data_IF_951154155241
#
_entry.id   IF_951154155241
#
_cell.length_a   1.000
_cell.length_b   1.000
_cell.length_c   1.000
_cell.angle_alpha   90.00
_cell.angle_beta   90.00
_cell.angle_gamma   90.00
#
_symmetry.space_group_name_H-M   'P 1'
#
loop_
_entity.id
_entity.type
_entity.pdbx_description
1 polymer ?
#
# COMPACT_ATOMS: atom_id res chain seq x y z
N UNK A 1 16.80 -22.16 30.10
CA UNK A 1 16.44 -20.97 30.35
C UNK A 1 16.11 -20.09 28.96
N UNK A 2 17.66 -20.04 28.16
CA UNK A 2 17.51 -19.29 26.96
C UNK A 2 16.76 -19.70 25.91
N UNK A 3 16.26 -20.76 25.22
CA UNK A 3 15.59 -21.15 24.37
C UNK A 3 13.84 -20.31 24.72
N UNK A 4 13.46 -20.37 25.86
CA UNK A 4 12.07 -19.46 25.67
C UNK A 4 12.69 -17.83 25.38
N UNK A 5 13.53 -17.56 25.58
CA UNK A 5 13.98 -15.91 25.56
C UNK A 5 13.56 -16.00 24.32
N UNK A 6 15.10 -16.74 23.72
CA UNK A 6 15.01 -16.08 22.04
C UNK A 6 14.09 -16.36 21.53
N UNK A 7 13.61 -17.70 21.92
CA UNK A 7 11.79 -17.87 20.95
C UNK A 7 11.11 -16.70 20.88
N UNK A 8 11.09 -15.54 22.24
CA UNK A 8 10.46 -14.85 22.59
C UNK A 8 10.40 -13.23 21.64
N UNK A 9 11.86 -13.47 21.44
CA UNK A 9 12.55 -12.26 20.42
C UNK A 9 12.84 -12.35 19.11
N UNK A 10 12.51 -13.66 19.26
CA UNK A 10 12.20 -13.75 17.20
C UNK A 10 10.43 -13.59 17.04
N UNK A 11 9.59 -13.79 18.25
CA UNK A 11 8.66 -13.52 18.00
C UNK A 11 8.45 -11.90 17.97
N UNK A 12 9.09 -11.33 18.74
CA UNK A 12 8.41 -9.76 18.90
C UNK A 12 9.56 -9.02 17.50
N UNK A 13 10.34 -9.55 17.41
CA UNK A 13 11.24 -8.98 15.98
C UNK A 13 10.41 -9.89 14.48
N UNK A 14 9.33 -11.27 14.41
CA UNK A 14 8.76 -10.88 13.53
C UNK A 14 7.67 -10.48 13.59
N UNK A 15 7.29 -10.23 14.74
CA UNK A 15 5.53 -9.28 14.58
C UNK A 15 5.96 -7.78 14.38
N UNK A 16 7.02 -7.29 14.55
CA UNK A 16 7.12 -6.09 14.12
C UNK A 16 7.59 -5.76 12.84
N UNK A 17 8.38 -6.35 11.90
CA UNK A 17 8.85 -7.45 10.59
C UNK A 17 7.44 -7.24 10.02
N UNK A 18 6.34 -8.23 10.36
CA UNK A 18 5.10 -8.23 10.11
C UNK A 18 4.00 -7.65 9.73
N UNK A 19 3.83 -6.52 10.90
CA UNK A 19 3.39 -5.16 11.06
C UNK A 19 3.83 -4.14 10.01
N UNK A 20 5.76 -3.93 9.65
CA UNK A 20 5.88 -3.22 8.80
C UNK A 20 5.85 -3.07 7.26
N UNK A 21 5.74 -4.79 7.01
CA UNK A 21 5.84 -5.71 5.57
C UNK A 21 4.42 -5.29 5.21
N UNK A 22 3.31 -5.34 6.16
CA UNK A 22 2.05 -5.47 5.61
C UNK A 22 1.31 -4.22 5.60
N UNK A 23 2.16 -2.99 6.16
CA UNK A 23 1.81 -1.66 5.99
C UNK A 23 2.61 -0.74 5.01
N UNK A 24 3.16 -1.79 4.21
CA UNK A 24 4.02 -1.24 2.93
C UNK A 24 5.39 -0.73 2.78
N UNK A 25 5.84 -1.06 4.02
CA UNK A 25 7.11 -0.56 4.76
C UNK A 25 7.95 -1.05 3.41
N UNK A 26 9.54 -0.39 3.02
CA UNK A 26 10.21 -0.71 2.20
C UNK A 26 11.20 -2.33 2.98
N UNK A 27 11.70 -3.26 2.17
CA UNK A 27 11.71 -4.40 2.35
C UNK A 27 13.17 -4.35 3.54
N UNK A 28 14.28 -3.67 3.16
CA UNK A 28 15.49 -3.12 3.57
C UNK A 28 15.26 -2.48 4.62
N UNK A 29 14.29 -1.83 5.06
CA UNK A 29 13.69 -0.78 6.47
C UNK A 29 13.02 -1.86 7.36
N UNK A 30 12.57 -3.10 6.84
CA UNK A 30 11.70 -4.16 7.48
C UNK A 30 12.94 -5.00 8.24
N UNK A 31 14.37 -5.32 6.95
CA UNK A 31 15.38 -6.38 7.70
C UNK A 31 16.19 -5.22 8.67
N UNK A 32 16.58 -4.00 8.52
CA UNK A 32 17.21 -3.18 9.72
C UNK A 32 16.40 -2.74 10.81
N UNK A 33 15.23 -3.04 10.82
CA UNK A 33 14.23 -2.91 11.98
C UNK A 33 14.34 -3.75 12.84
N UNK A 34 14.29 -5.06 12.08
CA UNK A 34 14.42 -6.96 12.89
C UNK A 34 15.68 -6.42 13.51
N UNK A 35 16.81 -6.88 12.99
CA UNK A 35 18.21 -6.65 13.27
C UNK A 35 18.56 -5.55 14.11
N UNK A 36 17.77 -4.16 14.16
CA UNK A 36 17.94 -3.64 15.42
C UNK A 36 17.22 -4.25 16.75
N UNK A 37 15.83 -4.85 16.65
CA UNK A 37 15.44 -5.27 17.95
C UNK A 37 16.33 -6.37 18.47
N UNK A 38 16.67 -6.77 17.82
CA UNK A 38 17.80 -8.42 18.16
C UNK A 38 19.04 -8.12 18.80
N UNK A 39 19.46 -6.95 18.08
CA UNK A 39 20.31 -6.87 18.55
C UNK A 39 20.60 -5.81 19.77
N UNK A 40 19.65 -4.92 19.89
CA UNK A 40 19.28 -4.63 21.28
C UNK A 40 19.08 -5.75 22.56
N UNK A 41 18.68 -6.81 22.22
CA UNK A 41 18.80 -7.68 23.28
C UNK A 41 19.85 -8.68 23.32
N UNK A 42 20.62 -8.30 22.69
CA UNK A 42 22.55 -8.79 22.89
C UNK A 42 22.43 -10.04 21.98
N UNK A 43 22.00 -10.13 21.33
CA UNK A 43 21.96 -11.48 20.18
C UNK A 43 22.46 -10.77 18.37
N UNK A 44 23.36 -11.85 17.77
CA UNK A 44 23.50 -11.67 16.39
C UNK A 44 22.41 -12.02 15.70
N UNK A 45 22.07 -10.97 14.78
CA UNK A 45 20.80 -11.14 13.75
C UNK A 45 21.48 -11.18 12.20
N UNK A 46 20.50 -12.62 11.69
CA UNK A 46 20.39 -12.55 10.24
C UNK A 46 19.05 -12.35 9.82
N UNK A 47 18.35 -11.48 9.02
CA UNK A 47 17.15 -11.19 8.86
C UNK A 47 17.26 -10.64 6.88
N UNK A 48 16.11 -11.72 6.46
CA UNK A 48 16.31 -11.79 4.92
C UNK A 48 14.47 -11.97 4.36
N UNK A 49 14.49 -10.54 4.13
CA UNK A 49 12.43 -10.69 3.64
C UNK A 49 12.34 -10.28 2.53
N UNK A 50 10.93 -10.89 1.93
CA UNK A 50 10.64 -10.80 0.91
C UNK A 50 9.26 -10.00 0.59
N UNK A 51 8.65 -9.79 -0.31
CA UNK A 51 6.91 -9.57 -0.36
C UNK A 51 6.08 -10.58 0.79
N UNK A 52 6.30 -11.48 0.69
CA UNK A 52 5.41 -12.74 0.99
C UNK A 52 6.14 -13.42 2.18
N UNK A 53 7.63 -13.29 2.39
CA UNK A 53 8.26 -14.14 3.32
C UNK A 53 9.11 -13.06 4.18
N UNK A 54 9.56 -13.58 5.88
CA UNK A 54 10.25 -12.75 6.46
C UNK A 54 10.92 -14.24 7.22
N UNK A 55 12.30 -14.44 6.64
CA UNK A 55 13.05 -15.45 7.65
C UNK A 55 14.20 -15.01 8.53
N UNK A 56 13.81 -14.78 9.67
CA UNK A 56 14.82 -14.06 11.12
C UNK A 56 15.50 -15.41 11.50
N UNK A 57 16.72 -15.34 11.58
CA UNK A 57 17.72 -16.05 12.68
C UNK A 57 18.59 -15.02 13.33
N UNK A 58 18.65 -16.13 14.79
CA UNK A 58 19.28 -15.60 16.00
C UNK A 58 20.48 -16.61 15.70
N UNK A 59 21.59 -16.02 16.29
CA UNK A 59 23.01 -16.89 16.25
C UNK A 59 23.56 -16.44 17.56
N UNK A 60 23.47 -17.16 18.98
CA UNK A 60 23.69 -16.80 20.03
C UNK A 60 25.38 -17.34 20.42
N UNK A 61 26.04 -16.48 21.42
CA UNK A 61 27.17 -16.74 21.67
C UNK A 61 27.83 -18.19 22.36
N UNK A 62 26.88 -19.62 22.16
CA UNK A 62 27.41 -20.90 22.27
C UNK A 62 26.94 -21.61 21.01
N UNK A 63 26.98 -20.87 20.10
CA UNK A 63 27.12 -21.34 18.84
C UNK A 63 25.33 -22.04 18.86
N UNK A 64 24.62 -21.95 19.54
CA UNK A 64 23.33 -22.42 18.73
C UNK A 64 22.12 -21.22 18.05
N UNK A 65 21.84 -22.05 16.89
CA UNK A 65 21.22 -21.37 16.01
C UNK A 65 19.86 -21.51 15.48
N UNK A 66 18.79 -20.38 15.71
CA UNK A 66 17.74 -20.79 16.00
C UNK A 66 16.94 -19.35 15.05
N UNK A 67 15.98 -20.26 13.85
CA UNK A 67 15.29 -19.74 12.67
C UNK A 67 13.90 -19.69 12.80
N UNK A 68 13.62 -18.97 12.34
CA UNK A 68 11.89 -17.92 12.36
C UNK A 68 11.10 -18.02 11.32
N UNK A 69 10.45 -18.93 10.66
CA UNK A 69 10.03 -18.22 9.20
C UNK A 69 8.45 -17.68 9.32
N UNK A 70 8.25 -16.54 8.85
CA UNK A 70 6.95 -15.76 9.15
C UNK A 70 6.42 -15.51 7.93
N UNK A 71 5.13 -16.12 7.06
CA UNK A 71 4.42 -15.69 6.11
C UNK A 71 3.65 -14.70 5.94
N UNK A 72 3.37 -13.68 5.07
CA UNK A 72 2.76 -12.47 5.34
C UNK A 72 1.74 -12.70 4.01
N UNK A 73 0.42 -12.91 4.75
CA UNK A 73 -0.75 -13.32 3.47
C UNK A 73 -1.33 -11.91 3.11
N UNK A 74 -1.55 -10.96 3.76
CA UNK A 74 -1.78 -9.89 3.36
C UNK A 74 -1.12 -8.34 3.36
N UNK A 75 -1.26 -7.53 2.16
CA UNK A 75 -0.44 -6.61 2.50
C UNK A 75 -1.23 -5.17 1.95
N UNK A 76 -0.93 -4.34 2.58
CA UNK A 76 -1.72 -3.30 2.26
C UNK A 76 -0.96 -1.61 2.76
N UNK A 77 -1.45 -0.64 2.83
CA UNK A 77 -0.75 0.99 2.94
C UNK A 77 -1.45 1.45 4.10
N UNK A 78 -0.74 1.38 5.03
CA UNK A 78 -0.79 2.06 6.54
C UNK A 78 0.38 2.83 7.00
N UNK A 79 0.76 4.30 6.50
CA UNK A 79 1.90 4.47 7.23
C UNK A 79 2.01 5.00 8.14
N UNK A 80 0.88 5.81 8.86
CA UNK A 80 0.46 5.96 10.64
C UNK A 80 1.35 4.51 11.11
N UNK A 81 0.96 2.81 10.78
CA UNK A 81 1.67 2.14 11.14
C UNK A 81 3.17 1.66 11.06
N UNK A 82 3.32 2.06 10.43
CA UNK A 82 5.08 2.00 9.57
C UNK A 82 5.77 2.84 10.70
N UNK A 83 4.98 3.75 10.69
CA UNK A 83 6.07 5.22 11.58
C UNK A 83 5.54 4.94 12.95
N UNK A 84 4.72 4.60 13.57
CA UNK A 84 4.74 4.01 14.97
C UNK A 84 5.58 2.90 15.04
N UNK A 85 5.57 1.75 14.48
CA UNK A 85 6.66 0.81 14.64
C UNK A 85 8.06 1.32 14.52
N UNK A 86 7.92 2.28 13.20
CA UNK A 86 10.06 2.65 13.40
C UNK A 86 10.06 3.74 14.63
N UNK A 87 9.47 4.63 15.12
CA UNK A 87 9.18 4.94 15.85
C UNK A 87 9.31 4.69 17.23
N UNK A 88 9.32 3.33 17.75
CA UNK A 88 8.84 2.37 18.58
C UNK A 88 10.48 1.86 18.63
N UNK A 89 11.17 1.14 17.38
CA UNK A 89 12.09 0.47 17.37
C UNK A 89 13.58 1.90 17.68
N UNK A 90 13.15 2.73 17.20
CA UNK A 90 14.26 4.20 17.63
C UNK A 90 14.35 4.17 18.88
N UNK A 91 12.89 4.29 19.93
CA UNK A 91 12.77 4.51 21.29
C UNK A 91 12.70 2.89 22.38
N UNK A 92 13.46 2.05 21.90
CA UNK A 92 13.72 0.81 22.33
C UNK A 92 14.09 0.64 23.54
N UNK A 93 15.10 1.30 23.80
CA UNK A 93 16.00 1.35 25.03
C UNK A 93 14.34 1.89 26.27
N UNK A 94 13.43 2.32 26.15
CA UNK A 94 12.25 2.74 27.04
C UNK A 94 11.39 1.48 27.19
N UNK A 95 11.67 0.55 26.59
CA UNK A 95 10.80 -0.42 26.34
C UNK A 95 11.40 -2.07 27.10
N UNK A 96 10.72 -2.40 28.01
CA UNK A 96 11.12 -4.25 28.55
C UNK A 96 10.66 -5.12 27.00
N UNK A 97 11.08 -6.19 27.26
CA UNK A 97 10.39 -7.08 26.20
C UNK A 97 8.97 -7.34 26.01
N UNK A 98 7.79 -7.60 27.32
CA UNK A 98 6.53 -7.32 27.61
C UNK A 98 6.21 -6.07 26.72
N UNK A 99 6.30 -5.00 27.40
CA UNK A 99 6.03 -3.99 27.01
C UNK A 99 6.02 -3.59 25.37
N UNK A 100 7.23 -3.97 24.91
CA UNK A 100 7.39 -3.81 23.83
C UNK A 100 6.44 -4.85 22.47
N UNK A 101 6.16 -6.02 23.68
CA UNK A 101 5.53 -6.92 22.25
C UNK A 101 3.86 -6.61 22.67
N UNK A 102 3.62 -5.84 23.86
CA UNK A 102 1.89 -5.32 23.44
C UNK A 102 1.97 -4.11 23.10
N UNK A 103 2.60 -2.89 23.01
CA UNK A 103 2.56 -1.65 21.98
C UNK A 103 2.69 -2.43 20.44
N UNK A 104 3.37 -3.06 20.28
CA UNK A 104 3.41 -3.74 19.12
C UNK A 104 2.01 -4.12 18.43
N UNK A 105 1.07 -4.62 19.87
CA UNK A 105 -0.36 -5.42 19.54
C UNK A 105 -1.34 -4.48 19.65
N UNK A 106 -0.91 -3.06 20.62
CA UNK A 106 -2.02 -1.75 19.92
C UNK A 106 -1.62 -1.37 18.80
N UNK A 107 -0.37 -1.18 17.92
CA UNK A 107 -0.52 -0.61 16.53
C UNK A 107 -0.96 -1.65 15.76
N UNK A 108 -0.96 -3.10 15.71
CA UNK A 108 -1.69 -3.81 14.72
C UNK A 108 -3.21 -3.61 15.02
N UNK A 109 -3.92 -3.60 16.40
CA UNK A 109 -5.55 -3.30 16.31
C UNK A 109 -5.95 -1.83 15.92
N UNK A 110 -4.46 -1.19 15.81
CA UNK A 110 -5.39 0.31 15.48
C UNK A 110 -6.20 0.21 14.16
N UNK A 111 -7.10 1.07 14.18
CA UNK A 111 -8.08 1.12 13.45
C UNK A 111 -7.80 1.62 12.11
N UNK A 112 -8.36 1.18 10.74
CA UNK A 112 -7.92 1.63 9.65
C UNK A 112 -8.81 3.51 9.50
N UNK A 113 -8.35 3.86 8.91
CA UNK A 113 -8.53 5.56 8.52
C UNK A 113 -10.35 5.25 8.71
N UNK A 114 -11.66 6.39 8.85
CA UNK A 114 -12.84 6.39 8.69
C UNK A 114 -12.83 6.17 6.84
N UNK A 115 -13.77 5.84 6.77
CA UNK A 115 -14.83 5.76 5.38
C UNK A 115 -15.00 7.37 4.77
N UNK A 116 -15.62 8.15 6.00
CA UNK A 116 -15.87 9.70 5.21
C UNK A 116 -14.01 10.50 5.10
N UNK A 117 -13.37 10.32 5.72
CA UNK A 117 -12.26 10.74 5.71
C UNK A 117 -11.38 10.44 4.56
N UNK A 118 -11.14 8.91 4.31
CA UNK A 118 -10.91 8.39 2.94
C UNK A 118 -11.73 9.10 1.57
N UNK A 119 -12.99 9.28 1.59
CA UNK A 119 -13.81 8.93 0.72
C UNK A 119 -13.50 11.44 0.29
N UNK A 120 -13.57 11.79 1.37
CA UNK A 120 -12.93 13.41 1.19
C UNK A 120 -11.62 13.77 0.85
N UNK A 121 -10.28 12.56 1.24
CA UNK A 121 -9.57 12.89 0.66
C UNK A 121 -9.26 12.51 -1.01
N UNK A 122 -9.92 11.38 -1.29
CA UNK A 122 -10.21 10.95 -2.47
C UNK A 122 -10.85 11.71 -3.39
N UNK A 123 -12.15 12.50 -2.82
CA UNK A 123 -12.68 13.69 -4.10
C UNK A 123 -11.79 14.89 -3.90
N UNK A 124 -10.69 15.39 -2.36
CA UNK A 124 -9.85 16.26 -2.87
C UNK A 124 -8.98 16.15 -3.78
N UNK A 125 -8.54 14.86 -3.48
CA UNK A 125 -6.90 14.61 -4.27
C UNK A 125 -7.63 14.61 -5.93
N UNK A 126 -8.23 13.91 -6.26
CA UNK A 126 -8.80 13.74 -7.74
C UNK A 126 -9.07 15.48 -8.31
N UNK A 127 -9.81 16.46 -7.69
CA UNK A 127 -10.10 18.05 -7.87
C UNK A 127 -8.83 18.43 -7.83
N UNK A 128 -8.01 18.54 -6.94
CA UNK A 128 -6.59 19.11 -7.33
C UNK A 128 -5.67 18.78 -8.23
N UNK A 129 -5.86 17.58 -8.62
CA UNK A 129 -5.30 17.30 -9.29
C UNK A 129 -5.54 17.54 -10.73
N UNK A 130 -7.05 17.41 -10.87
CA UNK A 130 -7.61 18.90 -12.02
C UNK A 130 -6.77 19.64 -12.27
N UNK A 131 -6.43 20.50 -11.12
CA UNK A 131 -6.31 21.81 -11.24
C UNK A 131 -4.62 21.76 -11.43
N UNK A 132 -4.04 21.17 -10.79
CA UNK A 132 -2.45 20.89 -11.42
C UNK A 132 -2.28 19.71 -13.23
N UNK A 133 -3.50 19.64 -13.80
CA UNK A 133 -3.34 19.37 -15.28
C UNK A 133 -4.18 20.70 -15.91
N UNK A 134 -4.05 21.39 -15.49
CA UNK A 134 -5.16 23.23 -16.05
C UNK A 134 -6.18 23.16 -16.33
N UNK A 135 -6.71 22.23 -15.41
CA UNK A 135 -8.54 22.14 -15.62
C UNK A 135 -9.03 22.97 -15.34
N UNK A 136 -10.52 23.78 -15.61
CA UNK A 136 -11.01 24.62 -14.89
C UNK A 136 -11.62 24.28 -14.10
N UNK A 137 -12.79 24.98 -13.99
CA UNK A 137 -13.79 24.66 -12.49
C UNK A 137 -14.87 23.53 -12.92
N UNK A 138 -15.30 23.05 -13.43
CA UNK A 138 -15.80 22.20 -14.39
C UNK A 138 -15.31 21.01 -14.27
N UNK A 139 -13.59 20.73 -15.17
CA UNK A 139 -12.92 19.97 -14.82
C UNK A 139 -12.92 19.23 -13.38
N UNK A 140 -12.05 20.48 -12.49
CA UNK A 140 -12.37 20.18 -11.17
C UNK A 140 -13.34 19.58 -9.98
N UNK A 141 -15.04 20.28 -10.70
CA UNK A 141 -16.06 19.77 -9.80
C UNK A 141 -16.24 18.23 -10.32
N UNK A 142 -16.08 17.52 -11.98
CA UNK A 142 -15.92 16.11 -12.63
C UNK A 142 -15.14 15.76 -11.61
N UNK A 143 -13.69 15.95 -11.35
CA UNK A 143 -12.54 15.38 -11.00
C UNK A 143 -13.27 15.01 -9.29
N UNK A 144 -13.77 15.54 -8.69
CA UNK A 144 -14.42 15.73 -7.18
C UNK A 144 -15.36 14.40 -7.41
N UNK A 145 -16.44 14.84 -8.05
CA UNK A 145 -17.14 13.45 -8.27
C UNK A 145 -16.44 12.27 -8.50
N UNK A 146 -15.83 12.41 -9.53
CA UNK A 146 -15.37 10.97 -9.89
C UNK A 146 -14.36 10.34 -8.85
N UNK A 147 -13.91 11.21 -7.83
CA UNK A 147 -13.23 11.17 -6.92
C UNK A 147 -13.58 10.00 -5.98
N UNK A 148 -14.86 10.83 -5.85
CA UNK A 148 -16.18 10.25 -4.70
C UNK A 148 -17.10 8.82 -5.00
N UNK A 149 -16.79 8.40 -6.63
CA UNK A 149 -17.64 7.72 -6.94
C UNK A 149 -16.22 6.57 -6.59
N UNK A 150 -14.92 7.06 -6.95
CA UNK A 150 -13.49 6.22 -6.67
C UNK A 150 -13.59 5.67 -5.13
N UNK A 151 -14.13 6.34 -4.11
CA UNK A 151 -13.87 6.25 -2.81
C UNK A 151 -14.82 5.72 -2.31
N UNK A 152 -16.23 5.35 -3.22
CA UNK A 152 -17.55 3.85 -2.92
C UNK A 152 -17.43 2.77 -3.44
N UNK A 153 -16.54 3.11 -4.62
CA UNK A 153 -16.24 1.11 -5.31
C UNK A 153 -15.61 0.91 -4.59
N UNK A 154 -14.18 1.61 -3.96
CA UNK A 154 -13.20 0.64 -3.72
C UNK A 154 -13.81 0.33 -1.86
N UNK A 155 -14.62 0.81 -1.47
CA UNK A 155 -15.51 0.55 -0.25
C UNK A 155 -16.10 -0.88 -0.59
N UNK A 156 -17.09 -0.96 -2.01
CA UNK A 156 -17.56 -1.92 -2.12
C UNK A 156 -16.83 -3.14 -2.76
N UNK A 157 -16.01 -3.00 -2.95
CA UNK A 157 -14.85 -3.97 -3.30
C UNK A 157 -13.94 -4.49 -2.38
N UNK A 158 -13.94 -3.59 -1.40
CA UNK A 158 -13.26 -3.99 -0.06
C UNK A 158 -14.43 -5.23 0.69
N UNK A 159 -15.55 -5.15 0.82
CA UNK A 159 -16.53 -5.93 0.81
C UNK A 159 -17.04 -6.75 0.39
N UNK A 160 -16.72 -6.97 -1.22
CA UNK A 160 -16.66 -8.11 -2.25
C UNK A 160 -15.37 -8.67 -1.96
N UNK A 161 -14.50 -8.16 -1.64
CA UNK A 161 -13.06 -9.21 -0.98
C UNK A 161 -12.25 -9.69 -2.49
N UNK A 162 -12.62 -8.39 -3.45
CA UNK A 162 -12.67 -8.66 -4.84
C UNK A 162 -10.63 -8.14 -4.85
N UNK A 163 -10.15 -9.58 -5.09
CA UNK A 163 -8.47 -9.56 -5.78
C UNK A 163 -7.79 -7.98 -6.17
N UNK A 164 -7.14 -7.04 -6.36
CA UNK A 164 -6.22 -6.29 -6.65
C UNK A 164 -6.31 -6.04 -7.85
N UNK A 165 -6.48 -6.68 -8.53
CA UNK A 165 -6.49 -6.65 -10.42
C UNK A 165 -8.37 -6.32 -10.34
N UNK A 166 -9.26 -6.84 -9.88
CA UNK A 166 -10.60 -6.95 -10.32
C UNK A 166 -10.94 -5.17 -9.29
N UNK A 167 -10.51 -5.26 -8.60
CA UNK A 167 -10.59 -3.92 -7.43
C UNK A 167 -10.20 -2.78 -8.61
N UNK A 168 -9.26 -2.35 -9.19
CA UNK A 168 -9.18 -1.54 -9.92
C UNK A 168 -9.33 -1.08 -10.87
N UNK A 169 -9.89 -2.59 -11.89
CA UNK A 169 -10.37 -2.68 -13.05
C UNK A 169 -12.07 -1.64 -12.87
N UNK A 170 -12.82 -2.14 -11.55
CA UNK A 170 -14.00 -1.65 -11.75
C UNK A 170 -13.53 0.10 -11.22
N UNK A 171 -12.94 0.14 -10.19
CA UNK A 171 -12.60 1.22 -9.77
C UNK A 171 -12.39 2.54 -11.47
N UNK A 172 -11.54 2.27 -12.15
CA UNK A 172 -10.72 2.82 -13.39
C UNK A 172 -11.91 2.71 -14.64
N UNK A 173 -13.44 2.27 -14.65
CA UNK A 173 -14.51 1.50 -15.24
C UNK A 173 -15.63 2.91 -14.65
N UNK A 174 -15.33 2.50 -13.48
CA UNK A 174 -16.51 3.43 -12.59
C UNK A 174 -16.04 4.86 -12.59
N UNK A 175 -15.01 5.34 -12.56
CA UNK A 175 -14.78 6.56 -12.78
C UNK A 175 -14.61 7.46 -14.00
N UNK A 176 -14.43 6.47 -14.93
CA UNK A 176 -14.32 6.64 -16.42
C UNK A 176 -15.58 6.81 -16.90
N UNK A 177 -16.49 5.79 -16.67
CA UNK A 177 -17.80 5.84 -16.70
C UNK A 177 -18.55 7.45 -16.38
N UNK A 178 -18.58 7.78 -15.31
CA UNK A 178 -18.87 8.51 -15.08
C UNK A 178 -18.53 10.29 -15.24
N UNK A 179 -16.78 10.29 -15.44
CA UNK A 179 -16.91 11.57 -16.68
C UNK A 179 -17.21 11.67 -17.51
N UNK A 180 -17.41 10.23 -18.77
CA UNK A 180 -17.89 10.25 -19.77
C UNK A 180 -19.28 10.67 -19.45
N UNK A 181 -20.42 10.19 -18.39
CA UNK A 181 -21.32 10.64 -18.69
C UNK A 181 -21.54 12.19 -18.32
N UNK A 182 -20.40 12.97 -17.70
CA UNK A 182 -20.43 14.31 -17.26
C UNK A 182 -20.29 15.61 -18.64
N UNK A 183 -19.47 14.58 -19.43
CA UNK A 183 -19.05 14.87 -20.71
C UNK A 183 -20.55 15.22 -22.03
N UNK A 184 -21.29 14.12 -21.53
CA UNK A 184 -22.08 13.80 -22.39
C UNK A 184 -23.20 14.93 -22.75
N UNK A 185 -23.46 15.23 -20.76
CA UNK A 185 -24.43 16.29 -20.86
C UNK A 185 -23.82 17.83 -20.67
N UNK A 186 -22.68 17.86 -21.85
CA UNK A 186 -22.49 19.33 -22.06
C UNK A 186 -21.57 19.73 -20.62
N UNK A 187 -21.14 18.87 -19.32
CA UNK A 187 -20.95 19.64 -18.14
C UNK A 187 -19.50 20.13 -18.22
N UNK A 188 -18.45 19.27 -18.86
CA UNK A 188 -17.33 19.31 -19.16
C UNK A 188 -16.29 19.37 -20.78
N UNK A 189 -15.73 20.41 -20.28
CA UNK A 189 -15.07 20.61 -22.01
C UNK A 189 -14.12 19.52 -22.51
N UNK A 190 -13.34 19.55 -21.75
CA UNK A 190 -11.90 18.44 -21.76
C UNK A 190 -12.45 16.72 -20.66
N UNK A 191 -12.66 16.15 -21.40
CA UNK A 191 -13.02 14.54 -20.59
C UNK A 191 -11.47 14.17 -20.18
N UNK A 192 -10.67 14.28 -20.32
CA UNK A 192 -9.23 13.81 -20.43
C UNK A 192 -8.22 13.86 -19.36
N UNK A 193 -8.86 15.35 -18.96
CA UNK A 193 -8.27 16.14 -17.42
C UNK A 193 -8.95 15.30 -16.66
N UNK A 194 -10.30 15.33 -16.01
CA UNK A 194 -10.69 14.91 -15.04
C UNK A 194 -10.75 13.22 -14.89
N UNK A 195 -10.21 12.75 -16.14
CA UNK A 195 -9.99 11.16 -16.34
C UNK A 195 -8.75 10.89 -15.74
N UNK A 196 -7.32 11.65 -16.17
CA UNK A 196 -6.29 11.30 -15.59
C UNK A 196 -6.06 11.87 -14.63
N UNK A 197 -6.52 12.90 -13.72
CA UNK A 197 -6.75 13.53 -12.36
C UNK A 197 -7.38 12.52 -11.33
N UNK A 198 -8.14 12.20 -11.69
CA UNK A 198 -8.82 10.57 -10.63
C UNK A 198 -8.14 9.69 -11.14
N UNK A 199 -7.66 9.64 -12.20
CA UNK A 199 -6.65 7.84 -12.24
C UNK A 199 -5.38 7.81 -11.43
N UNK A 200 -4.69 9.10 -11.27
CA UNK A 200 -3.45 9.60 -10.18
C UNK A 200 -3.52 8.90 -8.54
N UNK A 201 -5.11 8.68 -8.46
CA UNK A 201 -5.37 8.04 -6.95
C UNK A 201 -4.97 6.71 -7.19
N UNK A 202 -5.14 6.07 -8.21
CA UNK A 202 -5.36 4.60 -8.31
C UNK A 202 -3.93 3.98 -8.40
N UNK A 203 -2.77 5.03 -9.45
CA UNK A 203 -2.00 4.73 -9.75
C UNK A 203 -0.74 4.33 -8.40
N UNK A 204 -0.28 3.07 -8.72
CA UNK A 204 0.66 2.50 -7.89
C UNK A 204 2.08 3.17 -7.42
N UNK A 205 2.57 4.22 -7.34
CA UNK A 205 3.57 5.53 -7.71
C UNK A 205 4.71 4.91 -6.87
N UNK A 206 4.41 4.62 -5.32
CA UNK A 206 5.12 4.87 -4.40
C UNK A 206 5.95 3.07 -4.78
N UNK A 207 4.96 1.90 -5.26
CA UNK A 207 5.35 0.69 -5.24
C UNK A 207 6.34 1.01 -6.86
N UNK A 208 6.33 1.35 -7.66
CA UNK A 208 7.03 1.36 -8.51
C UNK A 208 8.29 2.32 -8.42
N UNK A 209 8.57 3.52 -7.78
CA UNK A 209 9.46 3.80 -7.17
C UNK A 209 10.43 3.11 -6.56
N UNK A 210 9.68 2.13 -5.55
CA UNK A 210 10.34 1.19 -4.54
C UNK A 210 10.99 0.01 -5.40
N UNK A 211 10.09 -0.38 -6.43
CA UNK A 211 10.70 -1.45 -7.25
C UNK A 211 11.35 -1.04 -8.39
N UNK A 212 11.79 0.10 -8.62
CA UNK A 212 13.43 0.49 -9.41
C UNK A 212 13.94 0.78 -8.58
N UNK A 213 14.17 0.99 -7.36
CA UNK A 213 15.53 1.01 -6.29
C UNK A 213 15.28 -0.26 -5.90
N UNK A 214 14.43 -1.29 -5.44
CA UNK A 214 15.15 -2.32 -5.00
C UNK A 214 15.87 -3.50 -5.76
N UNK A 215 15.68 -3.01 -7.22
CA UNK A 215 16.30 -3.77 -8.62
C UNK A 215 17.85 -2.64 -8.98
N UNK A 216 18.23 -2.04 -8.52
CA UNK A 216 19.80 -0.77 -8.48
C UNK A 216 19.87 -1.04 -7.56
N UNK A 217 19.41 -1.02 -5.70
CA UNK A 217 19.81 -2.01 -4.29
C UNK A 217 20.42 -3.02 -4.51
N UNK A 218 20.76 -4.00 -5.80
CA UNK A 218 20.48 -5.55 -5.97
C UNK A 218 19.32 -6.52 -5.89
N UNK A 219 18.26 -6.30 -5.50
CA UNK A 219 17.16 -7.30 -5.00
C UNK A 219 16.09 -7.19 -6.08
N UNK A 220 16.86 -8.10 -6.65
CA UNK A 220 16.12 -8.50 -8.06
C UNK A 220 14.57 -9.01 -7.67
N UNK A 221 14.63 -10.07 -6.74
CA UNK A 221 13.61 -10.96 -6.44
C UNK A 221 12.10 -10.06 -5.82
N UNK A 222 12.90 -9.30 -5.11
CA UNK A 222 11.68 -8.40 -4.15
C UNK A 222 11.49 -7.38 -5.37
N UNK A 223 12.46 -6.91 -6.40
CA UNK A 223 12.37 -5.69 -7.29
C UNK A 223 11.27 -5.96 -8.49
N UNK A 224 12.12 -7.48 -8.68
CA UNK A 224 10.60 -7.71 -10.70
C UNK A 224 9.43 -8.07 -9.66
N UNK A 225 9.18 -8.88 -8.79
CA UNK A 225 8.14 -8.89 -8.11
C UNK A 225 6.85 -7.69 -7.81
N UNK A 226 7.49 -6.54 -7.37
CA UNK A 226 6.71 -5.18 -7.22
C UNK A 226 6.45 -5.16 -8.41
N UNK A 227 7.19 -5.24 -9.34
CA UNK A 227 7.09 -4.47 -10.70
C UNK A 227 6.22 -5.02 -11.09
N UNK A 228 5.87 -6.36 -11.56
CA UNK A 228 4.90 -6.90 -12.07
C UNK A 228 3.79 -6.62 -11.01
N UNK A 229 3.42 -6.68 -10.22
CA UNK A 229 2.33 -6.32 -9.20
C UNK A 229 1.82 -4.84 -10.02
N UNK A 230 2.71 -3.77 -9.60
CA UNK A 230 2.42 -2.54 -10.61
C UNK A 230 2.32 -2.94 -11.96
N UNK A 231 2.80 -3.54 -12.92
CA UNK A 231 1.81 -3.74 -13.99
C UNK A 231 0.85 -4.27 -13.97
N UNK A 232 0.76 -5.07 -13.32
CA UNK A 232 -0.69 -5.80 -13.16
C UNK A 232 -1.93 -4.69 -12.98
N UNK A 233 -2.06 -4.00 -11.73
CA UNK A 233 -2.55 -2.72 -11.11
C UNK A 233 -2.69 -1.98 -12.52
N UNK A 234 -1.61 -1.21 -13.36
CA UNK A 234 -1.32 -0.44 -14.92
C UNK A 234 -2.12 -1.22 -15.23
N UNK A 235 -2.04 -2.02 -16.06
CA UNK A 235 -2.73 -2.92 -16.74
C UNK A 235 -4.32 -3.06 -16.54
N UNK A 236 -4.81 -3.43 -15.53
CA UNK A 236 -6.30 -3.52 -14.55
C UNK A 236 -6.96 -2.20 -14.96
N UNK A 237 -6.45 -1.18 -13.94
CA UNK A 237 -6.96 0.18 -14.82
C UNK A 237 -6.90 0.82 -15.78
N UNK A 238 -6.09 0.10 -17.23
CA UNK A 238 -6.35 0.63 -18.43
C UNK A 238 -7.78 0.12 -19.18
N UNK A 239 -7.82 -1.39 -18.93
CA UNK A 239 -8.00 -2.34 -19.03
C UNK A 239 -10.10 -1.83 -18.57
N UNK A 240 -10.04 -1.52 -17.16
CA UNK A 240 -11.26 -0.71 -16.99
C UNK A 240 -11.81 0.26 -17.59
N UNK A 241 -10.83 1.26 -17.68
CA UNK A 241 -11.07 3.13 -18.40
C UNK A 241 -11.54 2.64 -19.81
N UNK A 242 -9.98 2.02 -20.52
CA UNK A 242 -10.52 1.29 -22.13
C UNK A 242 -12.45 0.98 -22.11
N UNK A 243 -12.37 0.06 -21.64
CA UNK A 243 -14.13 -0.56 -21.52
C UNK A 243 -15.01 1.06 -21.46
N UNK A 244 -14.96 1.52 -20.38
CA UNK A 244 -15.45 2.19 -20.20
C UNK A 244 -15.80 3.48 -21.30
N UNK A 245 -14.57 4.07 -21.86
CA UNK A 245 -14.57 4.88 -23.63
C UNK A 245 -14.91 3.98 -24.37
N UNK A 246 -15.03 2.83 -24.77
CA UNK A 246 -14.90 1.94 -25.93
C UNK A 246 -16.90 2.15 -25.85
N UNK A 247 -17.09 1.67 -24.58
CA UNK A 247 -18.65 1.72 -24.64
C UNK A 247 -19.32 3.65 -25.19
N UNK A 248 -18.65 4.46 -24.36
CA UNK A 248 -18.95 5.71 -24.60
C UNK A 248 -19.01 5.96 -25.96
N UNK A 249 -18.13 5.54 -26.51
CA UNK A 249 -17.77 5.56 -28.46
C UNK A 249 -18.97 5.04 -28.91
N UNK A 250 -19.38 3.59 -28.40
CA UNK A 250 -19.98 2.89 -29.12
C UNK A 250 -21.12 3.49 -29.11
N UNK A 251 -21.90 4.47 -27.92
CA UNK A 251 -23.40 5.07 -27.99
C UNK A 251 -23.36 6.19 -28.70
N UNK A 252 -22.52 6.50 -29.21
CA UNK A 252 -21.99 7.75 -30.26
C UNK A 252 -21.46 9.14 -29.04
N UNK A 253 -20.79 9.17 -28.34
CA UNK A 253 -19.82 9.34 -27.56
C UNK A 253 -19.18 10.08 -28.96
N UNK A 254 -18.68 11.40 -28.70
CA UNK A 254 -17.88 11.95 -29.69
C UNK A 254 -17.24 12.71 -28.67
N UNK A 255 -15.59 12.68 -28.90
CA UNK A 255 -14.66 12.68 -27.41
C UNK A 255 -13.83 14.10 -28.23
#
# INVERSE_FOLDING_TARGET
MSDNTQSKILNIAAKAAEILLENGSEIYRVEQSVCKIINFFGFKPQCFATLTCIIITIEDNEEEIVSLVRRVNSRTTHLDKVYKVSFLIKNIKKYNMDSLNEELDNIRKDAPYSFKGNLLASCSGAAFFSILFSGNLHEFSSAFIAGCVVGIFSKISNILKLGTFFHNLMCGFALTSTVCFLYHINFITQISIPIISTLMLLVPGVAFINSMRDIFEGDLVTGVSRLLEVLMVGTSIAIGSGIALNLFYNIGGKI
#
